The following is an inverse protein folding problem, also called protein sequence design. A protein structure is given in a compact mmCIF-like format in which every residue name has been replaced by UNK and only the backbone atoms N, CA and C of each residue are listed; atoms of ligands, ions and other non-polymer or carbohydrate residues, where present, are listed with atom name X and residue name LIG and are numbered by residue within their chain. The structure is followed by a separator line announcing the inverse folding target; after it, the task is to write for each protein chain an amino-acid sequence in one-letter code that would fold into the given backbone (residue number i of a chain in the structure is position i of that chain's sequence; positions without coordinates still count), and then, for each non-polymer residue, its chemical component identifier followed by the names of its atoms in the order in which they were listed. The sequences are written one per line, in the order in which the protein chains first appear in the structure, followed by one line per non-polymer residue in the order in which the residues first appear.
data_IF_875527117788
#
_entry.id   IF_875527117788
#
_cell.length_a   1.000
_cell.length_b   1.000
_cell.length_c   1.000
_cell.angle_alpha   90.00
_cell.angle_beta   90.00
_cell.angle_gamma   90.00
#
_symmetry.space_group_name_H-M   'P 1'
#
loop_
_entity.id
_entity.type
_entity.pdbx_description
1 polymer ?
#
# COMPACT_ATOMS: atom_id res chain seq x y z
N UNK A 1 5.31 -3.42 -1.75
CA UNK A 1 4.70 -2.52 -2.78
C UNK A 1 3.54 -1.20 -1.76
N UNK A 2 3.78 -0.43 -2.25
CA UNK A 2 3.03 0.88 -1.48
C UNK A 2 1.43 1.20 -2.00
N UNK A 3 0.22 1.24 -0.95
CA UNK A 3 -0.96 1.47 -1.72
C UNK A 3 -1.34 2.96 -1.09
N UNK A 4 -1.59 3.88 -1.50
CA UNK A 4 -1.37 4.89 -1.62
C UNK A 4 -0.83 6.08 -1.56
N UNK A 5 -0.03 6.27 -2.36
CA UNK A 5 1.13 7.25 -2.74
C UNK A 5 1.01 8.91 -2.33
N UNK A 6 -0.26 9.22 -2.64
CA UNK A 6 -0.42 10.30 -1.71
C UNK A 6 0.54 11.34 -2.15
N UNK A 7 1.00 12.30 -0.82
CA UNK A 7 2.04 13.50 -1.57
C UNK A 7 3.23 12.57 -2.07
N UNK A 8 4.10 11.44 -1.39
CA UNK A 8 5.33 11.07 -1.71
C UNK A 8 5.81 10.67 -0.60
N UNK A 9 5.67 11.52 0.63
CA UNK A 9 6.76 11.64 1.75
C UNK A 9 7.00 10.46 2.22
N UNK A 10 5.86 9.08 2.43
CA UNK A 10 6.12 7.95 2.74
C UNK A 10 6.87 7.28 1.45
N UNK A 11 6.18 7.72 0.44
CA UNK A 11 7.42 6.93 -0.34
C UNK A 11 9.06 6.97 -0.51
N UNK A 12 8.99 8.64 -0.66
CA UNK A 12 10.46 9.07 0.33
C UNK A 12 10.98 8.31 1.13
N UNK A 13 10.57 8.44 2.38
CA UNK A 13 10.83 7.32 3.19
C UNK A 13 11.76 5.98 3.19
N UNK A 14 10.43 5.60 2.51
CA UNK A 14 10.52 4.12 2.28
C UNK A 14 12.37 4.11 1.60
N UNK A 15 12.19 4.91 0.73
CA UNK A 15 13.34 4.79 -0.31
C UNK A 15 14.39 5.29 0.53
N UNK A 16 14.68 6.17 1.29
CA UNK A 16 15.54 6.45 2.10
C UNK A 16 16.19 5.20 3.60
N UNK A 17 15.13 4.71 3.55
CA UNK A 17 14.82 3.14 4.28
C UNK A 17 15.98 2.63 3.73
N UNK A 18 16.07 2.38 2.09
CA UNK A 18 16.59 1.14 1.54
C UNK A 18 15.83 0.19 0.65
N UNK A 19 14.51 0.65 0.60
CA UNK A 19 13.92 -0.02 -0.13
C UNK A 19 13.37 0.09 -1.28
N UNK A 20 13.12 -0.75 -2.34
CA UNK A 20 13.04 -0.59 -3.68
C UNK A 20 11.06 -0.48 -3.72
N UNK A 21 11.00 0.45 -3.68
CA UNK A 21 9.53 1.09 -3.99
C UNK A 21 7.96 0.98 -5.16
N UNK A 22 7.40 0.15 -5.40
CA UNK A 22 6.67 0.33 -6.15
C UNK A 22 5.33 0.93 -5.67
N UNK A 23 4.07 2.06 -5.93
CA UNK A 23 3.03 2.56 -5.37
C UNK A 23 2.12 2.85 -6.32
N UNK A 24 1.38 2.91 -6.15
CA UNK A 24 0.05 3.19 -6.67
C UNK A 24 -1.07 3.94 -5.82
N UNK A 25 -1.46 4.80 -6.78
CA UNK A 25 -1.98 6.32 -6.61
C UNK A 25 -3.69 6.32 -7.20
N UNK A 26 -4.52 6.24 -6.83
CA UNK A 26 -5.90 6.01 -7.52
C UNK A 26 -6.38 7.60 -8.00
N UNK A 27 -6.14 8.90 -7.49
CA UNK A 27 -6.40 9.88 -7.93
C UNK A 27 -5.22 10.35 -9.23
N UNK A 28 -5.66 10.70 -10.10
CA UNK A 28 -4.85 11.24 -11.04
C UNK A 28 -4.22 12.51 -10.94
N UNK A 29 -4.61 13.20 -10.44
CA UNK A 29 -3.58 14.31 -9.87
C UNK A 29 -2.86 14.36 -9.03
N UNK A 30 -2.91 13.55 -7.97
CA UNK A 30 -1.88 13.28 -6.83
C UNK A 30 -0.64 12.30 -7.77
N UNK A 31 -0.94 11.48 -8.79
CA UNK A 31 -0.35 10.27 -9.32
C UNK A 31 0.70 11.55 -10.80
N UNK A 32 0.43 12.13 -10.88
CA UNK A 32 1.14 13.10 -12.01
C UNK A 32 1.92 13.85 -11.38
N UNK A 33 1.58 14.61 -10.18
CA UNK A 33 2.44 15.58 -9.26
C UNK A 33 3.56 14.33 -8.90
N UNK A 34 3.17 13.40 -7.86
CA UNK A 34 4.72 12.72 -7.39
C UNK A 34 5.31 12.37 -8.48
N UNK A 35 5.12 11.75 -9.50
CA UNK A 35 5.37 11.15 -10.81
C UNK A 35 6.47 12.36 -11.29
N UNK A 36 6.46 13.27 -11.35
CA UNK A 36 7.24 14.35 -11.13
C UNK A 36 8.24 14.91 -10.32
N UNK A 37 7.31 15.23 -8.91
CA UNK A 37 8.12 15.94 -8.02
C UNK A 37 9.33 14.66 -7.35
N UNK A 38 8.92 13.48 -7.31
CA UNK A 38 9.84 12.62 -6.55
C UNK A 38 11.23 12.48 -7.20
N UNK A 39 11.64 12.44 -8.32
CA UNK A 39 12.18 12.35 -9.69
C UNK A 39 13.38 13.84 -9.35
N UNK A 40 12.69 14.86 -9.11
CA UNK A 40 13.34 15.88 -9.16
C UNK A 40 13.74 16.12 -7.48
N UNK A 41 13.46 15.03 -6.88
CA UNK A 41 13.97 15.27 -5.29
C UNK A 41 14.79 14.25 -5.18
N UNK A 42 15.41 13.66 -6.44
CA UNK A 42 16.10 12.81 -6.38
C UNK A 42 15.94 11.02 -5.90
N UNK A 43 14.47 10.92 -5.87
CA UNK A 43 13.79 9.83 -5.69
C UNK A 43 13.49 9.01 -6.80
N UNK A 44 13.43 7.47 -6.36
CA UNK A 44 13.43 6.62 -7.87
C UNK A 44 12.55 6.01 -7.63
N UNK A 45 11.23 6.24 -7.63
CA UNK A 45 9.71 4.82 -7.62
C UNK A 45 9.69 4.28 -8.44
N UNK A 46 8.97 3.32 -8.75
CA UNK A 46 8.08 3.01 -9.59
C UNK A 46 6.57 3.00 -9.59
N UNK A 47 6.37 4.25 -9.99
CA UNK A 47 4.77 4.75 -9.70
C UNK A 47 3.43 4.71 -10.75
N UNK A 48 2.58 3.82 -10.10
CA UNK A 48 1.36 3.49 -10.81
C UNK A 48 0.23 4.11 -10.87
N UNK A 49 -0.79 4.56 -11.85
CA UNK A 49 -2.00 4.94 -11.64
C UNK A 49 -3.25 3.78 -11.97
N UNK A 50 -3.48 3.62 -10.85
CA UNK A 50 -4.61 2.52 -10.58
C UNK A 50 -5.37 2.38 -9.38
N UNK A 51 -5.95 1.49 -9.28
CA UNK A 51 -6.59 0.54 -8.19
C UNK A 51 -6.06 -0.43 -7.15
N UNK A 52 -5.89 0.18 -5.70
CA UNK A 52 -4.79 -0.27 -5.32
C UNK A 52 -5.63 -2.00 -4.74
N UNK A 53 -6.68 -2.03 -4.72
CA UNK A 53 -7.17 -3.51 -4.81
C UNK A 53 -6.43 -4.41 -5.56
N UNK A 54 -6.14 -3.82 -6.57
CA UNK A 54 -5.40 -5.07 -7.55
C UNK A 54 -4.16 -5.50 -7.24
N UNK A 55 -3.27 -4.72 -6.88
CA UNK A 55 -2.28 -4.47 -6.18
C UNK A 55 -1.10 -4.25 -7.52
N UNK A 56 -0.17 -5.37 -7.68
CA UNK A 56 0.88 -4.75 -8.87
C UNK A 56 1.46 -6.52 -9.38
N UNK A 57 0.24 -7.35 -10.14
CA UNK A 57 0.50 -9.34 -10.30
C UNK A 57 1.44 -9.30 -11.14
N UNK A 58 2.15 -8.17 -12.06
CA UNK A 58 3.37 -8.64 -12.76
C UNK A 58 4.31 -8.32 -11.73
N UNK A 59 4.24 -7.28 -10.47
CA UNK A 59 5.88 -7.51 -9.98
C UNK A 59 5.66 -7.85 -8.76
N UNK A 60 4.48 -9.01 -8.39
CA UNK A 60 4.63 -9.86 -7.09
C UNK A 60 5.60 -10.68 -7.40
N UNK A 61 6.37 -11.31 -6.10
CA UNK A 61 5.78 -11.15 -5.22
C UNK A 61 6.67 -10.10 -4.11
N UNK A 62 5.47 -9.92 -2.90
CA UNK A 62 6.47 -8.53 -2.68
C UNK A 62 6.80 -8.98 -0.99
N UNK A 63 8.34 -8.41 -0.97
CA UNK A 63 8.81 -8.67 0.75
C UNK A 63 7.58 -7.81 1.26
N UNK A 64 7.19 -6.63 1.17
CA UNK A 64 6.92 -6.31 1.91
C UNK A 64 5.28 -5.43 1.35
N UNK A 65 4.06 -4.95 2.01
CA UNK A 65 2.75 -4.18 1.42
C UNK A 65 2.23 -3.69 2.26
N UNK A 66 2.13 -1.87 2.15
CA UNK A 66 2.11 -1.24 3.31
C UNK A 66 0.62 -0.06 2.56
N UNK A 67 -0.70 -0.02 3.28
CA UNK A 67 -1.89 0.76 3.06
C UNK A 67 -2.02 1.59 3.43
N UNK A 68 -2.08 2.93 3.22
CA UNK A 68 -2.15 3.98 3.86
C UNK A 68 -3.41 4.53 4.15
N UNK A 69 -4.43 3.81 3.43
CA UNK A 69 -5.86 3.93 3.39
C UNK A 69 -6.97 3.04 3.85
N UNK A 70 -7.89 3.21 4.77
CA UNK A 70 -9.03 2.01 5.47
C UNK A 70 -9.76 1.31 4.39
N UNK A 71 -9.32 -0.25 4.65
CA UNK A 71 -9.94 -0.72 3.83
C UNK A 71 -10.91 -1.73 4.87
N UNK A 72 -12.18 -1.89 3.64
CA UNK A 72 -13.33 -2.93 4.68
C UNK A 72 -12.78 -4.13 5.21
N UNK A 73 -12.19 -4.44 4.35
CA UNK A 73 -11.67 -5.66 4.79
C UNK A 73 -9.84 -6.03 3.75
N UNK A 74 -9.35 -7.08 4.07
CA UNK A 74 -8.16 -7.46 4.11
C UNK A 74 -8.35 -7.83 2.55
N UNK A 75 -7.90 -7.16 1.28
CA UNK A 75 -7.86 -7.81 -0.60
C UNK A 75 -7.39 -9.33 -0.49
N UNK A 76 -7.86 -10.12 -0.55
CA UNK A 76 -7.18 -11.32 -1.16
C UNK A 76 -5.79 -11.23 -2.05
N UNK A 77 -6.21 -10.39 -3.27
CA UNK A 77 -5.26 -9.87 -3.99
C UNK A 77 -3.79 -9.43 -3.73
N UNK A 78 -4.18 -8.42 -2.63
CA UNK A 78 -2.60 -8.35 -1.90
C UNK A 78 -2.02 -9.66 -1.35
N UNK A 79 -2.99 -10.11 -0.51
CA UNK A 79 -2.73 -11.10 0.48
C UNK A 79 -1.42 -12.22 -0.51
N UNK A 80 -1.76 -12.62 -1.66
CA UNK A 80 -1.48 -13.55 -2.61
C UNK A 80 -0.69 -12.85 -3.46
N UNK A 81 -0.30 -11.52 -3.43
CA UNK A 81 1.06 -10.82 -3.90
C UNK A 81 1.92 -10.70 -2.60
N UNK A 82 1.81 -10.95 -1.57
CA UNK A 82 2.86 -11.07 -0.73
C UNK A 82 3.85 -12.49 -0.65
N UNK A 83 5.20 -12.10 -0.32
CA UNK A 83 6.29 -13.00 -0.18
C UNK A 83 5.84 -14.33 0.94
N UNK A 84 5.93 -15.10 0.76
CA UNK A 84 5.97 -16.49 2.14
C UNK A 84 7.12 -15.69 3.45
N UNK A 85 6.89 -15.51 4.07
CA UNK A 85 7.96 -14.76 5.15
C UNK A 85 7.53 -13.07 5.05
N UNK A 86 7.34 -12.75 4.09
CA UNK A 86 6.74 -11.37 3.91
C UNK A 86 5.57 -10.43 4.77
N UNK A 87 5.60 -9.65 5.04
CA UNK A 87 4.85 -8.55 5.99
C UNK A 87 3.69 -7.62 5.66
N UNK A 88 2.47 -7.60 5.82
CA UNK A 88 1.67 -6.86 4.97
C UNK A 88 1.45 -5.55 6.65
N UNK A 89 1.15 -4.58 6.31
CA UNK A 89 0.80 -3.98 7.39
C UNK A 89 -0.79 -2.74 6.83
N UNK A 90 -1.43 -3.28 7.18
CA UNK A 90 -3.31 -2.30 6.84
C UNK A 90 -3.98 -2.24 7.75
N UNK A 91 -4.88 -0.65 7.67
CA UNK A 91 -5.68 -0.31 8.43
C UNK A 91 -6.94 -0.69 8.06
N UNK A 92 -7.78 -1.68 8.71
CA UNK A 92 -9.08 -2.66 8.44
C UNK A 92 -10.35 -1.69 9.67
N UNK A 93 -11.65 -1.51 8.95
CA UNK A 93 -12.74 -0.85 9.54
C UNK A 93 -13.18 -1.54 10.41
N UNK A 94 -13.13 -0.57 11.60
CA UNK A 94 -13.49 -1.36 13.12
C UNK A 94 -14.57 0.02 13.63
N UNK A 95 -16.06 0.09 13.08
CA UNK A 95 -17.01 1.33 13.42
C UNK A 95 -16.86 2.51 12.59
N UNK A 96 -16.19 3.33 13.78
CA UNK A 96 -15.45 4.81 12.95
C UNK A 96 -13.88 5.17 12.97
N UNK A 97 -13.28 4.25 13.49
CA UNK A 97 -11.92 4.24 13.33
C UNK A 97 -11.30 2.56 12.33
N UNK A 98 -9.93 3.01 12.27
CA UNK A 98 -9.22 1.51 11.69
C UNK A 98 -8.56 0.86 12.15
N UNK A 99 -8.24 -0.51 12.52
CA UNK A 99 -7.84 -1.11 13.40
C UNK A 99 -6.64 -1.21 12.34
N UNK A 100 -5.19 -0.98 12.92
CA UNK A 100 -4.34 -1.51 11.94
C UNK A 100 -4.02 -2.79 12.37
N UNK A 101 -3.65 -3.52 11.09
CA UNK A 101 -3.54 -5.12 11.27
C UNK A 101 -2.12 -4.93 10.56
N UNK A 102 -1.08 -5.92 11.45
CA UNK A 102 0.10 -6.81 10.47
C UNK A 102 -0.10 -7.78 10.44
N UNK A 103 0.39 -8.54 9.17
CA UNK A 103 -0.08 -9.88 8.52
C UNK A 103 1.27 -10.40 8.21
N UNK A 104 2.04 -11.51 8.45
CA UNK A 104 2.93 -11.98 8.14
C UNK A 104 2.35 -13.40 7.59
N UNK A 105 2.61 -13.63 6.50
CA UNK A 105 2.69 -14.75 5.56
C UNK A 105 3.14 -16.31 5.77
N UNK A 106 3.00 -17.12 6.81
CA UNK A 106 4.05 -18.04 7.14
C UNK A 106 3.93 -18.87 5.77
N UNK A 107 3.17 -19.28 5.16
CA UNK A 107 3.11 -20.11 3.90
C UNK A 107 2.08 -20.10 3.12
N UNK A 108 2.17 -20.58 1.74
CA UNK A 108 0.85 -20.05 0.75
C UNK A 108 -0.05 -20.01 1.31
N UNK A 109 -0.70 -20.76 2.40
CA UNK A 109 -2.10 -21.08 2.42
C UNK A 109 -2.44 -20.50 3.90
N UNK A 110 -0.77 -20.31 5.10
CA UNK A 110 -1.39 -19.87 6.41
C UNK A 110 -0.95 -18.42 6.41
N UNK A 111 -1.68 -17.44 7.40
CA UNK A 111 -1.31 -15.92 7.76
C UNK A 111 -1.33 -15.76 9.16
N UNK A 112 -0.47 -15.20 10.09
CA UNK A 112 -0.57 -14.48 11.39
C UNK A 112 -0.56 -13.39 11.25
N UNK A 113 -1.74 -12.74 12.13
CA UNK A 113 -2.38 -11.69 12.14
C UNK A 113 -2.27 -10.98 13.49
N UNK A 114 -2.11 -10.04 13.32
CA UNK A 114 -1.74 -9.33 14.79
C UNK A 114 -2.66 -8.04 14.64
N UNK A 115 -2.99 -7.74 16.01
CA UNK A 115 -4.34 -5.97 15.88
C UNK A 115 -3.41 -5.39 16.82
N UNK A 116 -2.65 -4.43 16.07
CA UNK A 116 -2.18 -3.21 16.40
C UNK A 116 -2.93 -2.03 17.31
N UNK A 117 -2.92 -0.84 16.91
CA UNK A 117 -4.14 0.62 17.49
C UNK A 117 -4.73 1.02 17.27
N UNK A 118 -5.81 1.31 16.78
CA UNK A 118 -6.70 2.31 16.83
C UNK A 118 -6.14 3.62 16.26
N UNK A 119 -6.88 3.88 14.94
CA UNK A 119 -6.59 5.18 14.04
C UNK A 119 -7.65 5.24 12.97
N UNK A 120 -7.54 6.86 12.63
CA UNK A 120 -8.46 7.05 11.46
C UNK A 120 -7.67 7.63 10.10
N UNK A 121 -7.90 6.83 9.17
CA UNK A 121 -7.21 6.96 7.83
C UNK A 121 -8.33 7.19 7.14
N UNK A 122 -8.08 8.26 5.68
CA UNK A 122 -8.88 7.91 4.64
C UNK A 122 -9.41 6.64 3.70
N UNK A 123 -10.72 6.66 2.96
CA UNK A 123 -11.12 5.18 3.24
C UNK A 123 -10.18 4.59 1.55
N UNK A 124 -9.90 3.42 1.49
CA UNK A 124 -9.60 2.72 0.56
C UNK A 124 -10.74 2.59 -0.89
N UNK A 125 -10.12 3.13 -2.05
CA UNK A 125 -11.72 3.36 -2.67
C UNK A 125 -11.30 2.29 -3.74
N UNK A 126 -12.23 1.80 -4.20
CA UNK A 126 -12.46 1.30 -5.62
C UNK A 126 -12.08 1.82 -6.97
N UNK A 127 -11.48 1.08 -7.54
CA UNK A 127 -10.95 1.91 -9.31
C UNK A 127 -10.41 2.85 -8.79
N UNK A 128 -10.33 3.87 -10.29
CA UNK A 128 -9.23 4.89 -9.87
C UNK A 128 -10.24 5.98 -9.96
N UNK A 129 -9.92 7.00 -9.29
CA UNK A 129 -10.05 8.11 -8.82
C UNK A 129 -10.36 9.54 -9.72
N UNK A 130 -11.35 10.31 -10.19
CA UNK A 130 -10.72 11.34 -11.47
C UNK A 130 -10.86 12.55 -10.47
N UNK A 131 -10.12 13.41 -11.18
CA UNK A 131 -9.60 14.57 -11.09
C UNK A 131 -10.76 15.52 -10.66
#
# INVERSE_FOLDING_TARGET
LEIGTGSGFQTAVLLEMGAKVFSIERQKALYERTRELLPNLGYKATLFYGDGYNGLPTYAPFNKIIITAGAPYIPKALLSQLKVGGIMVIPVDEGDSQRMKKIVKLSETNYQTEDLSLFKFVPLLKEKGRD
#
